data_IF_439670397738
#
_entry.id   IF_439670397738
#
_cell.length_a   1.000
_cell.length_b   1.000
_cell.length_c   1.000
_cell.angle_alpha   90.00
_cell.angle_beta   90.00
_cell.angle_gamma   90.00
#
_symmetry.space_group_name_H-M   'P 1'
#
loop_
_entity.id
_entity.type
_entity.pdbx_description
1 polymer ?
#
# COMPACT_ATOMS: atom_id res chain seq x y z
N UNK A 1 11.41 78.21 -38.60
CA UNK A 1 12.29 78.26 -38.33
C UNK A 1 12.55 78.12 -36.80
N UNK A 2 12.19 76.85 -36.31
CA UNK A 2 12.30 76.10 -34.73
C UNK A 2 11.83 74.67 -35.29
N UNK A 3 13.17 73.92 -34.99
CA UNK A 3 12.65 72.68 -35.46
C UNK A 3 12.48 72.06 -33.96
N UNK A 4 10.86 71.32 -33.74
CA UNK A 4 10.88 70.54 -32.65
C UNK A 4 12.28 69.38 -31.87
N UNK A 5 12.75 69.14 -30.53
CA UNK A 5 13.65 68.19 -30.18
C UNK A 5 12.90 67.25 -30.30
N UNK A 6 13.74 65.95 -30.77
CA UNK A 6 12.99 64.35 -31.14
C UNK A 6 12.97 63.39 -29.93
N UNK A 7 12.21 62.51 -30.52
CA UNK A 7 11.04 61.56 -29.40
C UNK A 7 12.35 60.60 -28.84
N UNK A 8 12.50 60.63 -27.72
CA UNK A 8 12.96 59.14 -26.63
C UNK A 8 12.56 58.06 -27.43
N UNK A 9 13.09 56.63 -27.29
CA UNK A 9 12.96 55.61 -27.28
C UNK A 9 12.22 54.78 -26.35
N UNK A 10 11.67 53.96 -26.72
CA UNK A 10 10.56 52.28 -25.92
C UNK A 10 11.24 52.42 -24.66
N UNK A 11 10.99 52.61 -23.72
CA UNK A 11 10.91 51.53 -22.80
C UNK A 11 10.03 50.52 -22.88
N UNK A 12 10.26 49.01 -23.05
CA UNK A 12 9.22 47.72 -22.91
C UNK A 12 9.43 48.14 -21.07
N UNK A 13 8.45 48.00 -20.89
CA UNK A 13 8.09 47.76 -19.36
C UNK A 13 8.07 46.46 -19.29
N UNK A 14 9.05 45.48 -18.85
CA UNK A 14 9.35 44.13 -18.63
C UNK A 14 8.38 43.86 -17.57
N UNK A 15 7.86 42.85 -17.63
CA UNK A 15 6.98 42.17 -16.86
C UNK A 15 7.81 41.26 -15.82
N UNK A 16 7.39 41.48 -14.30
CA UNK A 16 8.01 40.74 -13.43
C UNK A 16 7.80 39.52 -13.87
N UNK A 17 9.11 38.95 -14.12
CA UNK A 17 9.02 37.41 -14.16
C UNK A 17 9.07 36.41 -12.87
N UNK A 18 7.84 36.62 -12.15
CA UNK A 18 8.05 35.35 -11.15
C UNK A 18 8.54 34.19 -11.71
N UNK A 19 9.76 33.98 -11.10
CA UNK A 19 10.31 32.92 -11.26
C UNK A 19 9.28 31.68 -10.59
N UNK A 20 9.39 30.81 -11.82
CA UNK A 20 8.84 29.47 -11.24
C UNK A 20 9.33 28.87 -10.69
N UNK A 21 8.79 28.24 -9.08
CA UNK A 21 9.96 27.51 -8.00
C UNK A 21 9.93 26.28 -8.94
N UNK A 22 11.81 26.08 -8.29
CA UNK A 22 12.16 24.58 -9.53
C UNK A 22 11.21 23.41 -9.24
N UNK A 23 10.85 22.80 -10.75
CA UNK A 23 9.96 21.70 -10.55
C UNK A 23 10.39 20.69 -9.41
N UNK A 24 9.59 20.45 -8.58
CA UNK A 24 10.15 19.21 -7.29
C UNK A 24 10.24 17.75 -8.07
N UNK A 25 11.68 17.32 -7.79
CA UNK A 25 12.22 16.39 -8.48
C UNK A 25 11.64 14.95 -9.31
N UNK A 26 10.61 15.29 -9.84
CA UNK A 26 9.86 13.86 -10.76
C UNK A 26 10.83 13.49 -11.94
N UNK A 27 12.50 13.15 -11.63
CA UNK A 27 12.90 12.28 -12.43
C UNK A 27 12.54 11.06 -12.37
N UNK A 28 13.12 10.27 -13.41
CA UNK A 28 13.60 8.66 -13.52
C UNK A 28 14.29 7.60 -12.50
N UNK A 29 14.87 8.47 -11.44
CA UNK A 29 15.75 8.51 -10.48
C UNK A 29 14.69 8.49 -9.25
N UNK A 30 13.45 9.34 -9.01
CA UNK A 30 12.17 9.24 -8.20
C UNK A 30 11.40 7.49 -8.53
N UNK A 31 11.48 7.30 -9.38
CA UNK A 31 10.59 5.88 -9.58
C UNK A 31 11.74 4.52 -9.40
N UNK A 32 12.83 4.69 -9.67
CA UNK A 32 13.48 3.92 -9.19
C UNK A 32 14.16 3.27 -7.31
N UNK A 33 13.36 5.01 -6.84
CA UNK A 33 13.74 4.99 -5.16
C UNK A 33 12.62 3.63 -4.79
N UNK A 34 11.71 3.73 -5.79
CA UNK A 34 9.94 3.45 -5.10
C UNK A 34 10.45 1.45 -5.33
N UNK A 35 11.21 0.71 -6.31
CA UNK A 35 11.72 -0.13 -6.28
C UNK A 35 12.05 -0.96 -5.11
N UNK A 36 11.20 -2.37 -4.93
CA UNK A 36 12.07 -3.05 -3.88
C UNK A 36 11.10 -2.58 -2.16
N UNK A 37 10.97 -3.53 -1.56
CA UNK A 37 10.59 -3.55 0.12
C UNK A 37 11.70 -2.78 1.18
N UNK A 38 11.61 -2.12 2.22
CA UNK A 38 12.21 -1.56 2.95
C UNK A 38 12.90 -2.64 3.71
N UNK A 39 12.61 -4.10 4.03
CA UNK A 39 13.01 -5.00 4.72
C UNK A 39 13.95 -5.71 3.61
N UNK A 40 14.16 -5.54 2.27
CA UNK A 40 15.36 -6.04 1.12
C UNK A 40 15.94 -4.91 0.46
N UNK A 41 17.25 -5.18 0.48
CA UNK A 41 18.33 -4.08 -0.47
C UNK A 41 18.20 -4.56 -1.97
N UNK A 42 18.55 -3.62 -3.02
CA UNK A 42 19.04 -4.39 -4.40
C UNK A 42 18.79 -5.08 -4.55
N UNK A 43 20.37 -5.60 -4.12
CA UNK A 43 20.83 -6.79 -4.16
C UNK A 43 20.01 -8.22 -3.98
N UNK A 44 19.05 -7.89 -3.16
CA UNK A 44 18.18 -9.10 -2.85
C UNK A 44 17.11 -9.00 -3.82
N UNK A 45 16.53 -8.28 -4.53
CA UNK A 45 15.33 -8.21 -5.24
C UNK A 45 15.04 -9.10 -6.27
N UNK A 46 16.38 -9.88 -6.91
CA UNK A 46 15.74 -10.87 -8.03
C UNK A 46 15.61 -11.82 -7.54
N UNK A 47 16.29 -12.73 -6.03
CA UNK A 47 16.13 -13.79 -5.55
C UNK A 47 14.54 -14.04 -4.38
N UNK A 48 14.38 -12.74 -3.64
CA UNK A 48 13.39 -12.33 -3.38
C UNK A 48 11.95 -12.59 -4.41
N UNK A 49 11.97 -12.04 -5.84
CA UNK A 49 11.38 -11.78 -6.23
C UNK A 49 11.03 -13.67 -7.28
N UNK A 50 12.06 -14.37 -7.04
CA UNK A 50 12.29 -15.23 -7.64
C UNK A 50 11.13 -16.12 -6.44
N UNK A 51 11.82 -16.37 -5.14
CA UNK A 51 10.76 -17.34 -4.41
C UNK A 51 9.18 -16.61 -4.18
N UNK A 52 8.81 -15.21 -4.52
CA UNK A 52 7.74 -14.97 -4.44
C UNK A 52 7.07 -15.72 -5.39
N UNK A 53 7.44 -15.50 -7.03
CA UNK A 53 7.28 -16.36 -8.01
C UNK A 53 7.12 -17.34 -7.87
N UNK A 54 7.65 -18.59 -6.74
CA UNK A 54 7.92 -19.72 -6.92
C UNK A 54 6.60 -19.99 -5.71
N UNK A 55 6.18 -19.25 -4.68
CA UNK A 55 5.38 -19.18 -4.16
C UNK A 55 3.92 -19.01 -4.05
N UNK A 56 3.81 -18.54 -5.64
CA UNK A 56 2.42 -17.72 -6.08
C UNK A 56 2.51 -17.48 -7.71
N UNK A 57 2.87 -16.44 -8.20
CA UNK A 57 3.03 -16.10 -9.64
C UNK A 57 3.32 -17.18 -10.91
N UNK A 58 4.50 -17.69 -10.69
CA UNK A 58 4.77 -19.20 -11.14
C UNK A 58 3.31 -20.06 -11.20
N UNK A 59 2.49 -20.11 -10.66
CA UNK A 59 1.57 -21.28 -10.34
C UNK A 59 0.67 -20.91 -11.37
N UNK A 60 -0.59 -21.95 -11.89
CA UNK A 60 -1.24 -21.47 -12.52
C UNK A 60 -2.55 -20.78 -11.77
N UNK A 61 -3.18 -20.33 -12.77
CA UNK A 61 -4.19 -18.98 -11.77
C UNK A 61 -5.22 -19.70 -11.01
N UNK A 62 -5.95 -21.49 -11.48
CA UNK A 62 -6.46 -21.94 -10.51
C UNK A 62 -6.21 -22.27 -9.13
N UNK A 63 -4.76 -22.34 -9.11
CA UNK A 63 -3.66 -22.96 -8.33
C UNK A 63 -3.10 -22.01 -7.09
N UNK A 64 -3.90 -20.62 -7.33
CA UNK A 64 -3.15 -19.13 -6.56
C UNK A 64 -4.02 -18.99 -5.37
N UNK A 65 -3.91 -19.30 -4.13
CA UNK A 65 -4.06 -19.06 -2.64
C UNK A 65 -3.41 -17.43 -2.48
N UNK A 66 -4.02 -16.50 -1.85
CA UNK A 66 -3.31 -15.39 -1.42
C UNK A 66 -2.62 -15.91 -0.11
N UNK A 67 -3.68 -16.57 0.08
CA UNK A 67 -2.86 -16.92 1.59
C UNK A 67 -1.43 -17.73 1.74
N UNK A 68 -1.25 -18.41 1.06
CA UNK A 68 0.17 -18.60 0.58
C UNK A 68 1.08 -17.72 0.02
N UNK A 69 0.90 -16.30 -0.39
CA UNK A 69 1.42 -15.36 -0.98
C UNK A 69 1.98 -14.82 0.51
N UNK A 70 0.73 -14.78 1.45
CA UNK A 70 1.44 -14.04 2.83
C UNK A 70 2.10 -14.52 3.66
N UNK A 71 1.79 -15.82 3.25
CA UNK A 71 2.88 -16.90 4.10
C UNK A 71 4.26 -16.75 3.45
N UNK A 72 4.46 -17.05 2.09
CA UNK A 72 5.62 -16.49 2.14
C UNK A 72 6.06 -14.89 2.19
N UNK A 73 5.34 -14.06 2.32
CA UNK A 73 5.70 -12.92 2.42
C UNK A 73 6.67 -12.53 4.65
N UNK A 74 5.31 -13.40 5.08
CA UNK A 74 5.73 -13.31 6.56
C UNK A 74 6.89 -14.66 7.06
N UNK A 75 7.59 -15.12 6.19
CA UNK A 75 8.70 -16.01 5.85
C UNK A 75 10.12 -15.17 5.93
N UNK A 76 9.85 -14.69 4.66
CA UNK A 76 10.67 -13.28 4.22
C UNK A 76 10.63 -12.38 5.62
N UNK A 77 9.66 -11.74 5.95
CA UNK A 77 9.58 -10.72 7.42
C UNK A 77 10.24 -11.42 8.74
N UNK A 78 9.49 -12.31 9.11
CA UNK A 78 10.34 -13.52 10.11
C UNK A 78 11.70 -13.48 10.24
N UNK A 79 12.15 -14.07 9.11
CA UNK A 79 13.76 -14.84 8.91
C UNK A 79 14.49 -13.10 8.69
N UNK A 80 13.89 -11.86 8.17
CA UNK A 80 14.72 -10.61 8.41
C UNK A 80 14.89 -10.04 9.77
N UNK A 81 13.72 -10.28 10.16
CA UNK A 81 13.78 -10.10 12.27
C UNK A 81 14.52 -10.86 12.75
N UNK A 82 14.27 -12.04 12.56
CA UNK A 82 14.99 -13.21 13.28
C UNK A 82 16.73 -13.19 12.92
N UNK A 83 17.20 -12.56 12.13
CA UNK A 83 18.77 -12.60 11.46
C UNK A 83 19.17 -11.40 12.31
N UNK A 84 18.47 -10.00 11.51
CA UNK A 84 18.99 -8.97 12.30
C UNK A 84 18.35 -7.79 11.49
N UNK A 85 17.56 -7.30 12.46
CA UNK A 85 16.49 -6.45 12.42
C UNK A 85 16.68 -4.87 11.87
N UNK A 86 18.56 -4.56 12.20
CA UNK A 86 19.03 -3.59 12.01
C UNK A 86 19.46 -3.44 10.26
N UNK A 87 19.71 -4.64 10.17
CA UNK A 87 20.11 -5.14 8.09
C UNK A 87 18.65 -5.63 7.01
N UNK A 88 19.07 -5.02 5.99
CA UNK A 88 18.19 -5.32 4.81
C UNK A 88 18.69 -6.67 4.37
N UNK A 89 17.74 -7.61 4.28
CA UNK A 89 18.30 -8.53 3.29
C UNK A 89 18.78 -8.08 2.01
N UNK A 90 19.78 -9.21 2.22
CA UNK A 90 21.01 -9.14 1.02
C UNK A 90 21.11 -10.09 -0.09
N UNK A 91 21.81 -10.26 -1.25
CA UNK A 91 22.46 -11.55 -1.81
C UNK A 91 22.96 -12.84 -0.89
N UNK A 92 23.83 -12.51 -0.13
CA UNK A 92 24.09 -13.23 1.26
C UNK A 92 22.97 -14.18 1.64
N UNK A 93 21.39 -13.59 2.11
CA UNK A 93 21.07 -14.40 2.79
C UNK A 93 20.00 -15.56 1.67
N UNK A 94 20.45 -15.43 0.54
CA UNK A 94 20.19 -17.17 -0.25
C UNK A 94 20.20 -18.02 -0.26
N UNK A 95 21.41 -17.96 0.47
CA UNK A 95 22.01 -19.43 0.52
C UNK A 95 20.93 -20.33 1.56
N UNK A 96 20.54 -19.39 2.64
CA UNK A 96 19.77 -20.17 3.23
C UNK A 96 18.11 -20.47 2.62
N UNK A 97 17.18 -20.03 1.92
CA UNK A 97 16.43 -20.17 1.07
C UNK A 97 16.68 -21.21 0.21
N UNK A 98 17.45 -21.14 -0.25
CA UNK A 98 18.09 -22.60 -1.36
C UNK A 98 18.33 -23.86 -0.20
N UNK A 99 18.97 -24.64 1.06
CA UNK A 99 18.93 -24.86 1.74
C UNK A 99 17.28 -25.54 2.23
N UNK A 100 16.71 -24.14 2.49
CA UNK A 100 15.24 -24.56 3.46
C UNK A 100 14.73 -25.12 2.45
N UNK A 101 14.34 -24.24 0.72
CA UNK A 101 13.13 -24.26 -0.37
C UNK A 101 13.69 -25.20 -1.09
N UNK A 102 14.98 -25.21 -1.51
CA UNK A 102 15.62 -25.77 -3.34
C UNK A 102 15.55 -27.29 -3.33
N UNK A 103 14.89 -28.39 -2.72
CA UNK A 103 15.27 -29.68 -2.79
C UNK A 103 13.45 -29.64 -3.29
N UNK A 104 12.33 -29.43 -2.75
CA UNK A 104 11.08 -29.20 -2.86
C UNK A 104 10.65 -28.74 -4.24
N UNK A 105 11.23 -27.42 -4.43
CA UNK A 105 11.15 -26.22 -5.46
C UNK A 105 11.79 -26.94 -7.00
N UNK A 106 13.00 -27.89 -6.63
CA UNK A 106 13.52 -28.29 -8.07
C UNK A 106 13.02 -29.82 -8.24
N UNK A 107 12.50 -30.42 -7.46
CA UNK A 107 11.67 -31.50 -7.54
C UNK A 107 10.35 -31.82 -8.49
N UNK A 108 9.65 -32.40 -9.15
CA UNK A 108 8.62 -32.14 -9.68
C UNK A 108 7.92 -33.79 -8.77
N UNK A 109 7.87 -33.81 -7.40
CA UNK A 109 7.16 -34.57 -7.38
C UNK A 109 6.14 -34.40 -6.14
N UNK A 110 5.72 -32.88 -5.84
CA UNK A 110 4.23 -32.38 -4.92
C UNK A 110 4.03 -31.27 -5.56
N UNK A 111 4.77 -30.54 -6.20
CA UNK A 111 4.79 -29.24 -6.94
C UNK A 111 4.57 -29.27 -7.87
N UNK A 112 4.25 -28.36 -8.92
CA UNK A 112 5.09 -28.15 -10.49
C UNK A 112 6.59 -27.86 -10.52
N UNK A 113 7.30 -28.39 -10.70
CA UNK A 113 9.02 -27.97 -11.21
C UNK A 113 9.19 -26.30 -10.75
N UNK A 114 9.75 -25.87 -9.71
CA UNK A 114 9.80 -24.41 -9.79
C UNK A 114 8.49 -23.33 -9.28
N UNK A 115 7.92 -24.57 -8.36
CA UNK A 115 6.65 -23.65 -7.89
C UNK A 115 6.47 -23.88 -6.18
N UNK A 116 6.12 -23.65 -5.40
CA UNK A 116 5.42 -24.00 -4.18
C UNK A 116 5.28 -25.40 -3.26
N UNK A 117 4.25 -25.86 -3.09
CA UNK A 117 3.03 -25.44 -2.84
C UNK A 117 2.94 -24.95 -1.40
N UNK A 118 1.63 -24.85 -0.56
CA UNK A 118 1.84 -24.29 1.08
C UNK A 118 2.07 -25.57 1.95
N UNK A 119 2.36 -26.62 1.46
CA UNK A 119 3.17 -27.52 2.79
C UNK A 119 4.66 -27.82 2.62
N UNK A 120 5.03 -27.49 1.50
CA UNK A 120 6.32 -27.13 0.66
C UNK A 120 6.83 -25.51 1.25
N UNK A 121 5.84 -24.64 1.26
CA UNK A 121 6.52 -23.30 2.33
C UNK A 121 6.18 -23.46 3.65
N UNK A 122 5.83 -24.43 4.13
CA UNK A 122 5.51 -25.00 5.49
C UNK A 122 6.69 -25.47 6.09
N UNK A 123 7.06 -26.48 5.59
CA UNK A 123 8.48 -27.68 6.09
C UNK A 123 9.54 -26.44 5.52
N UNK A 124 9.62 -26.01 4.26
CA UNK A 124 10.59 -25.21 4.23
C UNK A 124 11.38 -24.35 4.93
N UNK A 125 9.87 -23.68 5.48
CA UNK A 125 10.05 -22.57 6.52
C UNK A 125 10.47 -23.07 8.36
N UNK A 126 9.74 -24.06 8.63
CA UNK A 126 10.29 -24.76 9.69
C UNK A 126 11.73 -24.88 9.83
N UNK A 127 12.43 -25.63 8.12
CA UNK A 127 13.91 -25.71 8.27
C UNK A 127 14.55 -24.26 8.02
N UNK A 128 14.00 -23.39 8.49
CA UNK A 128 14.64 -22.17 7.61
C UNK A 128 14.37 -20.99 9.39
N UNK A 129 13.54 -21.67 9.88
CA UNK A 129 13.40 -20.68 11.13
C UNK A 129 12.86 -21.40 12.61
N UNK A 130 12.65 -22.63 12.38
CA UNK A 130 12.95 -23.25 13.44
C UNK A 130 11.10 -24.02 13.28
N UNK A 131 11.17 -25.38 13.71
CA UNK A 131 10.01 -26.29 14.25
C UNK A 131 8.72 -25.62 14.66
N UNK A 132 8.88 -24.65 15.32
CA UNK A 132 7.58 -23.50 16.00
C UNK A 132 6.85 -22.76 14.56
N UNK A 133 7.08 -22.50 13.58
CA UNK A 133 6.60 -21.53 12.83
C UNK A 133 5.63 -21.91 11.94
N UNK A 134 5.65 -23.15 11.71
CA UNK A 134 4.20 -23.45 11.10
C UNK A 134 2.64 -23.20 12.33
N UNK A 135 3.20 -23.40 13.71
CA UNK A 135 1.97 -23.48 14.56
C UNK A 135 2.25 -21.56 14.76
N UNK A 136 3.46 -20.84 14.52
CA UNK A 136 3.80 -19.64 14.78
C UNK A 136 2.49 -18.75 14.09
N UNK A 137 2.56 -19.20 12.90
CA UNK A 137 1.93 -18.68 11.67
C UNK A 137 0.38 -18.85 11.80
N UNK A 138 -0.40 -19.79 11.86
CA UNK A 138 -1.52 -20.19 12.53
C UNK A 138 -2.27 -19.62 13.27
N UNK A 139 -1.49 -19.16 14.53
CA UNK A 139 -2.09 -18.48 15.82
C UNK A 139 -2.28 -17.25 15.14
N UNK A 140 -3.20 -16.59 15.09
CA UNK A 140 -3.63 -15.11 15.14
C UNK A 140 -2.78 -14.25 16.03
N UNK A 141 -2.67 -14.98 17.21
CA UNK A 141 -2.00 -13.69 18.55
C UNK A 141 -0.94 -14.15 19.01
N UNK A 142 0.07 -14.94 17.99
CA UNK A 142 1.53 -14.77 17.44
C UNK A 142 2.06 -13.88 16.27
N UNK A 143 0.90 -13.49 15.62
CA UNK A 143 0.94 -13.20 14.07
C UNK A 143 0.73 -11.78 14.12
N UNK A 144 1.67 -10.87 13.94
CA UNK A 144 1.37 -9.37 13.42
C UNK A 144 2.43 -8.35 12.80
N UNK A 145 2.31 -7.60 12.08
CA UNK A 145 3.46 -6.59 10.95
C UNK A 145 3.83 -7.87 10.29
N UNK A 146 3.28 -8.74 9.68
CA UNK A 146 3.71 -9.88 8.65
C UNK A 146 4.71 -10.47 9.24
N UNK A 147 5.07 -10.35 10.46
CA UNK A 147 6.02 -11.60 11.23
C UNK A 147 5.53 -12.28 12.14
N UNK A 148 5.74 -13.84 12.21
CA UNK A 148 5.09 -14.80 13.28
C UNK A 148 6.32 -15.36 14.07
N UNK A 149 5.50 -14.86 14.93
CA UNK A 149 6.64 -15.05 16.64
C UNK A 149 6.56 -16.45 17.77
N UNK A 150 7.33 -16.96 18.08
CA UNK A 150 7.56 -17.89 19.21
C UNK A 150 6.59 -18.06 19.80
N UNK A 151 6.31 -16.71 20.67
CA UNK A 151 5.25 -16.10 21.68
C UNK A 151 4.19 -15.19 21.57
N UNK A 152 3.27 -14.97 22.40
CA UNK A 152 2.77 -14.00 22.22
C UNK A 152 3.34 -12.89 22.87
N UNK A 153 4.22 -13.21 24.09
CA UNK A 153 4.82 -12.09 24.94
C UNK A 153 6.31 -11.79 23.96
N UNK A 154 6.65 -12.27 22.50
CA UNK A 154 8.15 -12.34 21.73
C UNK A 154 7.07 -10.81 20.69
N UNK A 155 6.10 -11.28 20.33
CA UNK A 155 5.40 -10.60 19.28
C UNK A 155 4.81 -9.22 20.26
N UNK A 156 4.69 -9.46 21.23
CA UNK A 156 4.53 -8.00 22.56
C UNK A 156 5.63 -7.06 22.96
N UNK A 157 7.03 -7.74 22.81
CA UNK A 157 8.16 -7.25 22.76
C UNK A 157 8.69 -6.67 21.53
N UNK A 158 8.37 -7.10 20.21
CA UNK A 158 8.33 -6.12 18.83
C UNK A 158 8.53 -4.74 18.87
N UNK A 159 9.21 -4.15 18.33
CA UNK A 159 9.76 -2.54 17.95
C UNK A 159 9.47 -2.57 16.45
N UNK A 160 8.42 -1.51 15.84
CA UNK A 160 8.25 -1.84 14.31
C UNK A 160 9.06 -0.47 14.01
N UNK A 161 9.78 -0.07 14.90
CA UNK A 161 10.97 1.28 14.70
C UNK A 161 11.84 0.47 13.84
N UNK A 162 12.38 -0.56 13.76
CA UNK A 162 13.36 -1.27 13.28
C UNK A 162 13.05 -1.49 11.81
N UNK A 163 11.50 -1.41 11.06
CA UNK A 163 11.24 -1.43 9.76
C UNK A 163 11.30 -0.06 9.33
N UNK A 164 11.20 1.20 10.40
CA UNK A 164 11.24 2.56 9.86
C UNK A 164 12.40 2.90 9.83
N UNK A 165 13.43 2.31 10.67
CA UNK A 165 14.29 3.03 10.29
C UNK A 165 15.48 2.82 9.14
N UNK A 166 14.91 1.11 8.20
CA UNK A 166 15.54 1.04 7.20
C UNK A 166 14.58 1.66 5.67
N UNK A 167 13.28 2.05 6.52
CA UNK A 167 12.16 2.62 5.65
C UNK A 167 12.73 4.68 5.39
N UNK A 168 13.49 4.86 4.12
CA UNK A 168 13.91 6.16 3.84
C UNK A 168 12.89 7.20 3.67
N UNK A 169 12.07 7.60 4.80
CA UNK A 169 11.09 7.88 5.07
C UNK A 169 10.82 9.70 4.04
N UNK A 170 10.29 9.89 3.52
CA UNK A 170 10.36 11.43 3.23
C UNK A 170 9.54 12.55 3.37
N UNK A 171 9.40 13.67 3.62
CA UNK A 171 8.13 14.38 4.25
C UNK A 171 7.01 14.06 3.81
N UNK A 172 6.35 14.07 4.34
CA UNK A 172 4.24 14.20 3.89
C UNK A 172 4.72 15.20 2.63
N UNK A 173 3.49 14.67 1.73
CA UNK A 173 3.38 15.48 0.40
C UNK A 173 1.49 15.25 0.10
N UNK A 174 0.78 16.01 1.19
CA UNK A 174 -0.50 16.25 0.59
C UNK A 174 -0.64 17.23 -0.79
N UNK A 175 -1.92 17.71 -0.95
CA UNK A 175 -1.96 18.26 -2.35
C UNK A 175 -1.76 19.51 -2.00
N UNK A 176 -0.82 20.59 -3.24
CA UNK A 176 -0.87 21.95 -3.06
C UNK A 176 -1.37 22.79 -3.78
N UNK A 177 -1.70 21.97 -4.83
CA UNK A 177 -2.94 22.83 -6.43
C UNK A 177 -3.85 23.03 -5.60
N UNK A 178 -4.44 23.81 -6.23
CA UNK A 178 -5.91 24.48 -5.84
C UNK A 178 -7.03 22.94 -6.18
N UNK A 179 -8.07 23.42 -5.53
CA UNK A 179 -8.92 21.82 -5.54
C UNK A 179 -9.25 21.66 -6.88
N UNK A 180 -9.42 22.70 -7.87
CA UNK A 180 -10.49 22.80 -8.73
C UNK A 180 -8.90 22.21 -10.21
N UNK A 181 -7.96 22.18 -9.73
CA UNK A 181 -6.60 21.57 -10.48
C UNK A 181 -6.34 19.93 -10.00
N UNK A 182 -7.19 19.44 -8.69
CA UNK A 182 -6.64 18.45 -8.49
C UNK A 182 -7.61 17.63 -8.98
N UNK A 183 -6.77 16.41 -8.95
CA UNK A 183 -7.76 14.65 -9.82
C UNK A 183 -8.67 14.41 -8.14
N UNK A 184 -9.78 14.28 -8.21
CA UNK A 184 -10.56 13.19 -7.77
C UNK A 184 -11.56 12.11 -7.91
N UNK A 185 -11.09 11.38 -7.56
CA UNK A 185 -11.55 10.19 -7.42
C UNK A 185 -12.47 9.13 -6.64
N UNK A 186 -13.29 8.58 -6.87
CA UNK A 186 -13.86 7.55 -6.03
C UNK A 186 -13.76 6.20 -6.52
N UNK A 187 -13.63 5.15 -5.45
CA UNK A 187 -13.40 3.32 -5.81
C UNK A 187 -15.12 2.70 -5.42
N UNK A 188 -15.85 1.68 -6.38
CA UNK A 188 -16.55 0.92 -5.65
C UNK A 188 -16.20 0.44 -4.49
N UNK A 189 -17.72 0.86 -3.81
CA UNK A 189 -17.49 0.44 -2.31
C UNK A 189 -17.80 -1.00 -2.12
N UNK A 190 -17.05 -1.63 -1.36
CA UNK A 190 -17.10 -3.00 -0.52
C UNK A 190 -18.10 -3.39 0.31
N UNK A 191 -19.33 -4.56 0.09
CA UNK A 191 -19.50 -4.81 1.29
C UNK A 191 -18.87 -5.59 2.45
N UNK A 192 -19.36 -5.03 3.75
CA UNK A 192 -18.48 -5.77 4.52
C UNK A 192 -20.30 -6.63 5.61
N UNK A 193 -19.02 -7.87 6.27
CA UNK A 193 -20.20 -8.55 7.11
C UNK A 193 -20.66 -8.02 8.67
N UNK A 194 -19.84 -6.87 8.69
CA UNK A 194 -19.86 -5.81 10.33
C UNK A 194 -19.10 -5.04 10.25
N UNK A 195 -20.05 -3.52 10.55
CA UNK A 195 -19.54 -2.38 10.43
C UNK A 195 -18.34 -2.30 12.39
N UNK A 196 -18.51 -3.04 13.55
CA UNK A 196 -18.05 -3.68 14.39
C UNK A 196 -16.58 -4.24 14.37
N UNK A 197 -16.56 -5.77 13.33
CA UNK A 197 -15.45 -6.10 12.85
C UNK A 197 -14.55 -5.40 12.06
N UNK A 198 -15.31 -4.38 11.31
CA UNK A 198 -14.42 -3.58 10.28
C UNK A 198 -13.65 -2.94 11.26
N UNK A 199 -14.46 -1.96 11.91
CA UNK A 199 -13.85 -1.02 13.23
C UNK A 199 -12.10 -1.99 14.18
N UNK A 200 -12.48 -2.88 14.07
CA UNK A 200 -12.04 -3.44 15.52
C UNK A 200 -10.49 -4.45 14.67
N UNK A 201 -10.61 -4.27 13.27
CA UNK A 201 -9.54 -4.61 12.23
C UNK A 201 -8.86 -3.84 11.85
N UNK A 202 -9.03 -2.71 11.55
CA UNK A 202 -8.67 -1.66 11.19
C UNK A 202 -8.13 -0.47 12.61
N UNK A 203 -8.47 -0.68 13.59
CA UNK A 203 -7.88 0.23 14.40
C UNK A 203 -6.83 -0.76 15.22
N UNK A 204 -6.35 -2.26 14.64
CA UNK A 204 -5.01 -3.05 15.11
C UNK A 204 -4.44 -2.72 13.82
N UNK A 205 -3.68 -1.69 13.74
CA UNK A 205 -2.68 -1.87 12.31
C UNK A 205 -1.65 -2.94 11.91
N UNK A 206 -1.53 -3.63 13.11
CA UNK A 206 -0.66 -4.55 12.94
C UNK A 206 -0.82 -6.18 12.27
N UNK A 207 -2.27 -5.57 12.27
CA UNK A 207 -2.87 -7.46 11.28
C UNK A 207 -2.91 -6.82 10.03
N UNK A 208 -2.66 -5.90 9.40
CA UNK A 208 -2.99 -5.42 8.25
C UNK A 208 -2.07 -6.31 7.27
N UNK A 209 -1.06 -6.79 7.19
CA UNK A 209 -0.49 -7.22 6.33
C UNK A 209 -1.09 -8.75 6.29
N UNK A 210 -2.17 -9.24 7.22
CA UNK A 210 -3.46 -10.20 6.71
C UNK A 210 -4.36 -10.10 6.12
N UNK A 211 -4.84 -8.65 5.41
CA UNK A 211 -5.77 -8.08 4.21
C UNK A 211 -4.83 -8.30 3.02
N UNK A 212 -3.48 -8.27 3.04
CA UNK A 212 -2.66 -8.26 2.11
C UNK A 212 -3.15 -8.67 0.78
N UNK A 213 -2.98 -8.40 -0.79
CA UNK A 213 -4.06 -9.02 -2.02
C UNK A 213 -3.03 -9.52 -3.01
N UNK A 214 -3.32 -10.09 -4.17
CA UNK A 214 -2.15 -10.62 -4.72
C UNK A 214 -1.64 -9.12 -5.75
N UNK A 215 -1.59 -8.14 -5.45
CA UNK A 215 -1.31 -6.89 -5.66
C UNK A 215 -0.69 -6.00 -5.22
N UNK A 216 -0.94 -6.33 -3.66
CA UNK A 216 -0.85 -5.25 -2.46
C UNK A 216 -1.06 -5.52 -1.48
N UNK A 217 -0.17 -5.07 -0.53
CA UNK A 217 -0.70 -5.15 1.08
C UNK A 217 0.56 -3.93 2.04
N UNK A 218 -0.06 -3.08 2.62
CA UNK A 218 -0.33 -2.40 3.83
C UNK A 218 0.92 -2.96 5.25
N UNK A 219 2.03 -2.25 5.68
CA UNK A 219 2.80 -2.92 6.88
C UNK A 219 2.83 -1.79 7.52
N UNK A 220 2.40 -1.54 8.49
CA UNK A 220 2.48 -0.46 9.47
C UNK A 220 4.16 0.10 10.53
N UNK A 221 4.73 0.79 10.39
CA UNK A 221 6.02 0.77 10.67
C UNK A 221 5.88 1.80 12.01
N UNK A 222 4.94 1.95 12.63
CA UNK A 222 5.06 2.52 14.14
C UNK A 222 4.27 1.81 14.88
N UNK A 223 4.34 1.90 16.65
CA UNK A 223 3.93 1.73 17.52
C UNK A 223 2.41 2.18 17.73
N UNK A 224 1.56 1.51 18.55
CA UNK A 224 0.34 2.14 18.50
C UNK A 224 -0.55 1.78 17.56
N UNK A 225 -2.18 2.43 17.65
CA UNK A 225 -3.28 2.21 16.71
C UNK A 225 -3.29 3.07 15.49
N UNK A 226 -4.07 3.51 14.88
CA UNK A 226 -4.33 4.36 13.76
C UNK A 226 -4.29 5.59 13.60
N UNK A 227 -3.98 6.57 14.51
CA UNK A 227 -3.63 7.87 15.11
C UNK A 227 -1.85 8.23 14.44
N UNK A 228 -1.51 8.71 13.26
CA UNK A 228 -0.01 8.99 12.98
C UNK A 228 0.55 7.81 12.20
N UNK A 229 -0.05 6.68 12.37
CA UNK A 229 0.44 5.17 11.80
C UNK A 229 0.79 5.58 10.55
N UNK A 230 2.17 5.53 9.79
CA UNK A 230 3.14 5.23 9.06
C UNK A 230 2.89 4.02 8.60
N UNK A 231 2.34 3.60 7.14
CA UNK A 231 2.39 2.03 6.48
C UNK A 231 3.38 2.58 5.05
N UNK A 232 4.40 1.68 5.27
CA UNK A 232 4.93 0.78 3.91
C UNK A 232 3.78 0.37 2.93
N UNK A 233 3.44 1.13 1.79
CA UNK A 233 2.31 0.32 1.26
C UNK A 233 3.65 -0.43 0.18
N UNK A 234 3.70 -2.28 -0.30
CA UNK A 234 4.49 -2.69 -1.35
C UNK A 234 2.97 -2.72 -2.31
N UNK A 235 3.37 -2.54 -4.02
CA UNK A 235 2.76 -3.03 -5.03
C UNK A 235 3.31 -4.09 -5.68
N UNK A 236 2.70 -4.71 -6.28
CA UNK A 236 2.87 -5.66 -7.15
C UNK A 236 2.33 -5.41 -8.60
N UNK A 237 3.09 -4.83 -9.99
CA UNK A 237 2.81 -4.34 -11.03
C UNK A 237 3.32 -6.02 -11.84
N UNK A 238 2.38 -6.16 -13.07
CA UNK A 238 2.70 -6.80 -14.25
C UNK A 238 2.69 -8.45 -13.94
N UNK A 239 1.82 -8.67 -12.73
CA UNK A 239 0.89 -10.03 -12.26
C UNK A 239 0.92 -10.70 -12.97
N UNK A 240 0.02 -10.45 -13.95
CA UNK A 240 -0.67 -11.13 -15.28
C UNK A 240 0.39 -11.88 -15.60
N UNK A 241 1.43 -11.23 -15.99
CA UNK A 241 2.90 -11.47 -16.81
C UNK A 241 3.61 -13.01 -16.36
N UNK A 242 3.54 -13.39 -14.97
CA UNK A 242 4.03 -13.84 -14.53
C UNK A 242 5.51 -13.31 -13.81
N UNK A 243 5.87 -11.89 -14.24
CA UNK A 243 7.11 -11.25 -14.20
C UNK A 243 6.80 -10.09 -13.07
N UNK A 244 5.98 -10.60 -11.87
CA UNK A 244 5.65 -8.84 -10.97
C UNK A 244 7.04 -7.96 -10.69
N UNK A 245 6.64 -6.96 -10.71
CA UNK A 245 7.47 -5.64 -10.43
C UNK A 245 7.10 -5.10 -9.02
N UNK A 246 8.00 -5.60 -7.81
CA UNK A 246 7.68 -5.09 -6.16
C UNK A 246 8.02 -3.50 -7.07
N UNK A 247 7.30 -2.67 -6.30
CA UNK A 247 7.04 -1.45 -5.72
C UNK A 247 6.87 -0.87 -4.59
N UNK A 248 7.67 -0.04 -4.05
CA UNK A 248 6.49 0.69 -2.43
C UNK A 248 6.62 2.05 -3.16
N UNK A 249 5.55 2.47 -1.79
CA UNK A 249 5.64 4.03 -1.27
C UNK A 249 5.16 3.60 0.12
N UNK A 250 5.11 5.02 1.03
CA UNK A 250 4.78 5.18 2.02
C UNK A 250 3.56 6.30 2.30
N UNK A 251 3.12 6.15 3.08
CA UNK A 251 1.51 7.05 3.63
C UNK A 251 1.32 6.94 4.75
N UNK A 252 0.46 8.22 5.59
CA UNK A 252 0.65 8.25 7.04
C UNK A 252 -0.30 8.81 7.41
N UNK A 253 -1.63 8.17 8.48
CA UNK A 253 -2.24 8.91 8.79
C UNK A 253 -2.78 10.21 9.49
N UNK A 254 -3.14 10.68 8.95
CA UNK A 254 -2.86 12.64 9.28
C UNK A 254 -4.22 12.67 9.71
N UNK A 255 -5.41 12.41 9.49
CA UNK A 255 -6.22 12.42 10.06
C UNK A 255 -7.62 11.10 10.26
N UNK A 256 -8.19 10.87 11.42
CA UNK A 256 -9.07 9.77 11.77
C UNK A 256 -9.85 10.48 12.70
N UNK A 257 -11.22 10.46 11.90
CA UNK A 257 -12.70 10.57 12.37
C UNK A 257 -13.33 9.25 13.05
N UNK A 258 -14.21 9.25 14.24
CA UNK A 258 -14.99 8.29 14.44
C UNK A 258 -16.53 8.97 15.14
N UNK A 259 -17.30 7.85 14.98
CA UNK A 259 -18.37 8.21 15.93
C UNK A 259 -18.20 9.13 17.45
N UNK A 260 -16.93 9.26 17.80
CA UNK A 260 -16.67 9.35 19.18
C UNK A 260 -16.75 11.16 19.55
N UNK A 261 -15.93 11.52 18.25
CA UNK A 261 -16.22 13.22 17.31
C UNK A 261 -17.18 13.33 16.78
N UNK A 262 -18.70 13.15 16.53
CA UNK A 262 -19.77 13.20 15.29
C UNK A 262 -19.76 14.72 14.83
N UNK A 263 -18.96 15.58 15.48
CA UNK A 263 -18.82 16.74 14.91
C UNK A 263 -17.45 17.04 13.72
N UNK A 264 -16.54 16.25 14.28
CA UNK A 264 -15.54 16.30 13.07
C UNK A 264 -15.93 15.06 12.47
N UNK A 265 -16.29 13.96 12.46
CA UNK A 265 -16.75 13.33 11.75
C UNK A 265 -17.62 13.66 10.32
N UNK A 266 -18.68 14.77 11.32
CA UNK A 266 -19.93 15.25 10.32
C UNK A 266 -19.01 16.21 9.29
N UNK A 267 -17.98 17.23 9.85
CA UNK A 267 -17.54 18.06 8.63
C UNK A 267 -16.73 17.75 8.34
N UNK A 268 -15.32 16.37 8.43
CA UNK A 268 -14.80 15.53 7.43
C UNK A 268 -15.01 14.91 6.15
N UNK A 269 -16.99 14.43 6.57
CA UNK A 269 -17.49 13.63 5.53
C UNK A 269 -18.14 14.96 4.44
N UNK A 270 -19.04 16.14 5.33
CA UNK A 270 -19.32 17.16 4.32
C UNK A 270 -18.00 17.79 3.20
N UNK A 271 -16.95 18.09 4.10
CA UNK A 271 -16.00 18.60 2.95
C UNK A 271 -15.44 17.72 2.49
N UNK A 272 -15.43 16.93 2.07
CA UNK A 272 -15.32 15.37 0.99
C UNK A 272 -16.09 15.68 -0.09
N UNK A 273 -17.52 15.82 0.47
CA UNK A 273 -18.97 15.26 -0.53
C UNK A 273 -18.94 16.51 -1.34
N UNK A 274 -18.47 18.17 -0.43
CA UNK A 274 -18.62 18.92 -1.32
C UNK A 274 -17.35 19.63 -2.33
N UNK A 275 -16.27 18.54 -2.07
CA UNK A 275 -15.26 18.61 -2.65
C UNK A 275 -15.47 17.68 -4.07
N UNK A 276 -16.44 16.43 -4.03
CA UNK A 276 -16.58 15.41 -5.30
C UNK A 276 -17.55 16.43 -5.63
N UNK A 277 -18.86 16.70 -5.49
CA UNK A 277 -19.77 17.64 -5.68
C UNK A 277 -18.99 18.75 -6.94
N UNK A 278 -18.40 19.23 -6.16
CA UNK A 278 -17.43 20.53 -7.53
C UNK A 278 -16.64 20.22 -7.75
N UNK A 279 -15.99 19.13 -7.94
CA UNK A 279 -14.47 18.90 -8.72
C UNK A 279 -14.48 17.29 -8.75
N UNK A 280 -15.09 16.42 -8.61
CA UNK A 280 -15.19 15.35 -9.11
C UNK A 280 -15.38 14.69 -10.27
N UNK A 281 -15.63 15.60 -11.66
CA UNK A 281 -15.86 15.30 -12.74
C UNK A 281 -16.71 13.73 -13.20
N UNK A 282 -18.20 14.08 -12.26
CA UNK A 282 -19.10 13.05 -12.19
C UNK A 282 -19.02 11.98 -11.61
N UNK A 283 -17.98 11.46 -10.50
CA UNK A 283 -17.78 10.71 -9.65
C UNK A 283 -18.32 11.02 -8.16
N UNK A 284 -19.61 9.67 -8.13
CA UNK A 284 -20.30 9.26 -7.53
C UNK A 284 -20.12 9.90 -5.32
N UNK A 285 -20.76 10.21 -4.96
CA UNK A 285 -20.69 10.61 -3.54
C UNK A 285 -20.39 9.86 -2.91
N UNK A 286 -19.35 9.99 -1.98
CA UNK A 286 -18.37 9.45 -0.98
C UNK A 286 -19.48 8.17 -0.02
N UNK A 287 -20.42 8.60 0.16
CA UNK A 287 -21.40 8.01 1.05
C UNK A 287 -23.29 8.60 0.13
N UNK A 288 -23.61 7.36 -0.25
CA UNK A 288 -24.87 6.96 -0.93
C UNK A 288 -25.95 7.54 -0.50
N UNK A 289 -26.78 8.71 -0.86
CA UNK A 289 -27.88 9.31 -0.46
C UNK A 289 -29.13 8.01 0.73
N UNK A 290 -28.95 8.75 2.54
CA UNK A 290 -29.40 7.81 3.53
C UNK A 290 -28.50 7.09 3.65
N UNK A 291 -27.42 6.90 3.48
CA UNK A 291 -26.15 6.42 4.41
C UNK A 291 -25.17 7.09 5.85
N UNK A 292 -25.28 6.19 5.83
CA UNK A 292 -24.88 6.60 7.77
C UNK A 292 -23.27 6.52 8.17
N UNK A 293 -22.79 7.85 8.17
CA UNK A 293 -20.63 7.56 8.42
C UNK A 293 -20.52 7.53 9.42
N UNK A 294 -19.43 6.09 9.37
CA UNK A 294 -19.06 5.94 10.92
C UNK A 294 -17.37 6.07 11.37
N UNK A 295 -16.92 5.89 10.14
CA UNK A 295 -15.58 5.76 10.34
C UNK A 295 -14.61 6.67 8.78
N UNK A 296 -13.92 7.94 8.79
CA UNK A 296 -13.05 8.34 8.11
C UNK A 296 -11.87 8.31 8.02
N UNK A 297 -10.69 7.96 7.50
CA UNK A 297 -9.39 8.40 7.82
C UNK A 297 -8.24 8.91 6.31
N UNK A 298 -7.28 9.65 6.50
CA UNK A 298 -6.69 10.38 5.34
C UNK A 298 -5.16 9.48 5.25
N UNK A 299 -4.92 9.00 4.48
CA UNK A 299 -3.57 8.08 4.04
C UNK A 299 -3.11 9.15 3.46
N UNK A 300 -1.93 10.52 3.41
CA UNK A 300 -1.37 11.00 3.37
C UNK A 300 0.01 11.08 2.61
N UNK A 301 0.46 11.00 1.68
CA UNK A 301 1.76 10.60 0.81
C UNK A 301 2.72 10.71 1.37
N UNK A 302 3.74 10.46 1.38
CA UNK A 302 5.24 10.90 1.39
C UNK A 302 6.00 10.84 0.15
N UNK A 303 6.82 11.51 -0.04
CA UNK A 303 7.94 12.12 -0.69
C UNK A 303 8.41 10.59 -1.74
N UNK A 304 8.34 10.90 -3.12
CA UNK A 304 8.07 9.44 -3.77
C UNK A 304 7.27 8.66 -3.75
N UNK A 305 6.10 8.36 -3.22
CA UNK A 305 5.40 7.73 -3.73
C UNK A 305 4.50 8.30 -4.57
N UNK A 306 4.01 6.52 -5.42
CA UNK A 306 3.79 6.24 -6.62
C UNK A 306 2.65 7.28 -7.45
N UNK A 307 1.97 7.66 -6.55
CA UNK A 307 0.50 9.24 -6.61
C UNK A 307 1.09 10.06 -7.24
N UNK A 308 1.99 10.73 -6.40
CA UNK A 308 2.95 11.67 -6.33
C UNK A 308 1.91 12.20 -5.07
N UNK A 309 2.12 13.43 -4.95
CA UNK A 309 1.69 14.34 -3.44
C UNK A 309 -0.12 14.29 -3.64
N UNK A 310 -1.02 13.93 -2.57
CA UNK A 310 -1.74 13.74 -1.99
C UNK A 310 -2.87 12.84 -1.14
N UNK A 311 -3.64 12.57 -1.12
CA UNK A 311 -4.72 11.88 -0.19
C UNK A 311 -4.99 11.00 -0.44
N UNK A 312 -5.04 9.77 0.19
CA UNK A 312 -6.20 8.35 0.31
C UNK A 312 -7.08 8.14 1.04
N UNK A 313 -8.45 8.44 1.00
CA UNK A 313 -9.45 8.33 2.31
C UNK A 313 -9.64 6.77 2.24
N UNK A 314 -10.30 6.67 3.37
CA UNK A 314 -10.78 5.20 3.55
C UNK A 314 -11.94 5.51 4.44
N UNK A 315 -13.15 5.14 3.99
CA UNK A 315 -14.14 5.78 5.00
C UNK A 315 -15.36 4.26 5.15
N UNK A 316 -15.60 3.97 5.84
CA UNK A 316 -17.02 3.32 6.14
C UNK A 316 -18.13 3.59 6.81
N UNK A 317 -19.11 3.27 5.98
CA UNK A 317 -20.31 3.38 6.09
C UNK A 317 -21.43 2.74 6.57
N UNK A 318 -22.52 3.06 6.74
CA UNK A 318 -23.95 2.21 6.81
C UNK A 318 -24.83 2.42 5.71
N UNK A 319 -25.16 2.05 4.98
CA UNK A 319 -26.39 2.33 3.87
C UNK A 319 -27.16 0.45 3.68
N UNK A 320 -28.52 0.52 3.91
CA UNK A 320 -29.49 -0.58 3.52
C UNK A 320 -29.56 -1.47 4.62
N UNK A 321 -29.16 -1.01 6.12
CA UNK A 321 -28.81 -2.08 6.93
C UNK A 321 -27.52 -3.05 6.71
N UNK A 322 -26.21 -2.56 5.95
CA UNK A 322 -25.72 -3.27 5.76
C UNK A 322 -24.04 -2.17 6.27
N UNK A 323 -22.83 -2.87 6.41
CA UNK A 323 -22.07 -2.07 6.62
C UNK A 323 -21.04 -2.16 4.52
N UNK A 324 -20.29 -0.90 4.42
CA UNK A 324 -19.57 -0.91 3.33
C UNK A 324 -18.23 0.06 3.75
N UNK A 325 -16.87 -0.41 3.33
CA UNK A 325 -16.06 0.21 2.98
C UNK A 325 -15.93 0.71 1.92
N UNK A 326 -15.21 2.07 1.49
CA UNK A 326 -14.92 2.41 0.43
C UNK A 326 -13.54 3.33 0.19
N UNK A 327 -12.94 3.57 -0.98
CA UNK A 327 -11.44 4.49 -0.86
C UNK A 327 -12.11 5.72 -1.78
N UNK A 328 -11.63 6.95 -1.14
CA UNK A 328 -11.44 8.06 -2.22
C UNK A 328 -10.25 8.54 -2.63
N UNK A 329 -9.93 9.22 -3.47
CA UNK A 329 -8.29 10.19 -2.97
C UNK A 329 -8.77 11.46 -3.84
N UNK A 330 -7.79 12.07 -3.63
CA UNK A 330 -7.37 13.55 -4.05
C UNK A 330 -5.30 13.62 -4.36
N UNK A 331 -5.41 14.05 -5.24
CA UNK A 331 -3.96 13.71 -6.30
C UNK A 331 -3.25 15.08 -6.70
N UNK A 332 -2.34 16.24 -6.80
CA UNK A 332 -2.20 16.93 -7.59
C UNK A 332 -2.03 16.42 -9.33
N UNK A 333 -2.09 16.92 -10.30
CA UNK A 333 -1.71 16.26 -11.31
C UNK A 333 -0.41 15.91 -11.71
N UNK A 334 -0.08 14.37 -12.14
CA UNK A 334 0.82 13.88 -12.38
C UNK A 334 1.51 14.15 -13.61
N UNK A 335 2.59 14.38 -12.98
CA UNK A 335 3.76 14.74 -14.25
C UNK A 335 3.74 13.81 -15.67
N UNK A 336 3.52 14.52 -16.87
CA UNK A 336 3.68 13.21 -18.23
C UNK A 336 3.96 12.11 -17.89
N UNK A 337 4.89 11.84 -17.58
CA UNK A 337 5.98 10.69 -17.62
C UNK A 337 5.60 9.95 -16.12
N UNK A 338 5.33 10.02 -15.17
CA UNK A 338 4.59 9.59 -14.12
C UNK A 338 3.11 9.24 -14.64
N UNK A 339 2.22 10.25 -15.40
CA UNK A 339 0.98 10.11 -15.84
C UNK A 339 0.91 8.67 -16.68
N UNK A 340 1.41 8.74 -17.46
CA UNK A 340 2.06 7.70 -18.68
C UNK A 340 1.76 6.32 -18.33
N UNK A 341 3.12 6.08 -16.66
CA UNK A 341 3.21 5.02 -16.41
C UNK A 341 1.65 4.62 -15.89
N UNK A 342 1.28 5.09 -15.47
CA UNK A 342 -0.35 4.96 -13.99
C UNK A 342 -1.14 4.66 -14.96
N UNK A 343 -1.43 6.12 -16.06
CA UNK A 343 -2.48 5.00 -16.76
C UNK A 343 -1.85 4.01 -18.05
N UNK A 344 -0.72 3.25 -17.96
CA UNK A 344 -0.71 1.75 -18.73
C UNK A 344 -0.66 0.53 -17.60
N UNK A 345 -0.17 1.08 -16.55
CA UNK A 345 -0.49 -0.17 -15.52
C UNK A 345 -0.64 0.12 -14.39
N UNK A 346 -0.60 1.57 -13.31
CA UNK A 346 -1.25 1.56 -11.93
C UNK A 346 -2.64 1.87 -12.00
N UNK A 347 -3.42 2.22 -13.22
CA UNK A 347 -4.67 2.71 -12.78
C UNK A 347 -5.53 1.72 -12.65
N UNK A 348 -5.39 0.44 -13.23
CA UNK A 348 -6.17 -0.97 -13.50
C UNK A 348 -5.92 -1.65 -11.89
N UNK A 349 -4.34 -1.32 -11.56
CA UNK A 349 -3.96 -2.04 -10.45
C UNK A 349 -4.55 -1.57 -9.36
N UNK A 350 -4.55 0.19 -9.26
CA UNK A 350 -4.87 1.01 -7.73
C UNK A 350 -6.73 0.76 -8.13
N UNK A 351 -7.14 0.83 -9.29
CA UNK A 351 -8.81 0.37 -9.20
C UNK A 351 -9.19 -0.96 -8.47
N UNK A 352 -8.43 -1.91 -8.89
CA UNK A 352 -8.16 -3.51 -8.64
C UNK A 352 -8.34 -3.32 -7.07
N UNK A 353 -7.02 -3.09 -6.83
CA UNK A 353 -6.70 -2.85 -5.17
C UNK A 353 -7.99 -2.47 -4.36
N UNK A 354 -8.63 -1.40 -4.04
CA UNK A 354 -9.40 -0.77 -3.85
C UNK A 354 -10.97 -1.43 -3.61
N UNK A 355 -11.27 -2.72 -4.50
CA UNK A 355 -11.90 -3.44 -5.04
C UNK A 355 -13.13 -2.56 -5.98
N UNK A 356 -12.57 -2.20 -6.99
CA UNK A 356 -12.83 -2.54 -8.49
C UNK A 356 -13.14 -3.52 -9.26
N UNK A 357 -14.07 -4.49 -9.56
CA UNK A 357 -14.71 -5.33 -9.94
C UNK A 357 -14.31 -6.51 -9.00
N UNK A 358 -15.15 -7.78 -9.59
CA UNK A 358 -15.27 -8.84 -8.60
C UNK A 358 -14.27 -9.74 -8.77
N UNK A 359 -12.83 -8.91 -8.97
CA UNK A 359 -11.68 -9.98 -8.35
C UNK A 359 -11.17 -9.70 -7.48
N UNK A 360 -11.75 -10.70 -6.49
CA UNK A 360 -11.34 -10.48 -4.81
C UNK A 360 -9.73 -10.48 -4.83
N UNK A 361 -8.88 -11.76 -5.73
CA UNK A 361 -8.01 -12.11 -5.18
C UNK A 361 -6.72 -10.49 -5.11
N UNK A 362 -7.40 -9.85 -5.86
CA UNK A 362 -6.60 -8.67 -5.83
C UNK A 362 -6.82 -7.05 -4.96
N UNK A 363 -8.24 -7.56 -4.98
CA UNK A 363 -8.67 -6.86 -3.76
C UNK A 363 -8.35 -6.29 -2.03
N UNK A 364 -7.79 -5.54 -2.06
CA UNK A 364 -7.62 -5.44 -0.38
C UNK A 364 -9.14 -5.20 0.78
N UNK A 365 -9.95 -4.71 0.02
CA UNK A 365 -11.05 -4.73 0.65
C UNK A 365 -11.69 -5.53 0.67
N UNK A 366 -11.22 -6.89 -0.30
CA UNK A 366 -12.81 -8.18 -0.49
C UNK A 366 -11.83 -8.78 0.14
N UNK A 367 -10.32 -8.89 0.54
CA UNK A 367 -10.17 -9.90 1.30
C UNK A 367 -9.92 -9.49 2.88
N UNK A 368 -10.27 -8.27 2.98
CA UNK A 368 -10.99 -7.58 4.47
C UNK A 368 -12.12 -8.04 4.77
N UNK A 369 -12.79 -8.42 3.97
CA UNK A 369 -14.54 -8.57 3.85
C UNK A 369 -13.80 -10.27 4.16
N UNK A 370 -13.33 -10.90 3.53
CA UNK A 370 -13.25 -12.31 3.41
C UNK A 370 -12.94 -12.45 4.73
N UNK A 371 -11.67 -12.11 5.53
CA UNK A 371 -11.09 -12.73 6.59
C UNK A 371 -11.60 -12.06 7.93
N UNK A 372 -13.21 -11.27 7.80
CA UNK A 372 -13.74 -10.74 9.03
C UNK A 372 -14.84 -11.77 8.43
N UNK A 373 -15.75 -12.71 7.34
CA UNK A 373 -16.76 -13.22 7.38
C UNK A 373 -15.96 -14.84 7.49
N UNK A 374 -15.47 -15.23 7.65
CA UNK A 374 -14.47 -16.71 8.09
C UNK A 374 -14.52 -16.95 9.62
#
# INVERSE_FOLDING_TARGET
MTEPPGTPPQDDALAEHVEDPPARGSGPLAFARMAGSSIAAPDAAPWVTDFLNAAYYRRAPGEREVEDLRLAFCILTTHWYRRDPARRLRLADVGAFHRAFGADRLSAGRSSRGTLHRDELLEGAGRLLGDDFAEAYADDARRAWGIAFPTVADRDLYDPGHRLALARLGRLTPESVPPGEQVWHTYPPVAMPSAEAVIGALTRPETWPDYASEIGRFTPLRPGGLADQTFEIEVAAGTASGRPVFTRGYVTITALVTRDDPGALARWFADLEEGLARYGDDEPPAVPEGGTPLVGFDLTTHEGHFMGDGHNRLLLYEHEGRAWVRAAGTWNPMPWHVDRAYRVAGREAQHAFWGQGADVPRSMLHQLALRLGA
#
